data_IF_746229338260
#
_entry.id   IF_746229338260
#
_cell.length_a   1.000
_cell.length_b   1.000
_cell.length_c   1.000
_cell.angle_alpha   90.00
_cell.angle_beta   90.00
_cell.angle_gamma   90.00
#
_symmetry.space_group_name_H-M   'P 1'
#
loop_
_entity.id
_entity.type
_entity.pdbx_description
1 polymer ?
#
# COMPACT_ATOMS: atom_id res chain seq x y z
N UNK A 1 -18.89 13.82 -10.54
CA UNK A 1 -17.32 14.24 -9.80
C UNK A 1 -16.56 13.01 -9.59
N UNK A 2 -15.75 12.77 -10.55
CA UNK A 2 -14.76 11.58 -10.44
C UNK A 2 -13.78 11.61 -9.77
N UNK A 3 -13.39 11.53 -8.93
CA UNK A 3 -12.52 11.77 -7.73
C UNK A 3 -11.83 10.12 -7.36
N UNK A 4 -10.71 9.37 -7.71
CA UNK A 4 -10.34 8.22 -7.12
C UNK A 4 -9.63 7.85 -6.27
N UNK A 5 -9.92 7.71 -5.61
CA UNK A 5 -8.91 6.99 -4.21
C UNK A 5 -7.87 5.89 -4.67
N UNK A 6 -6.66 5.56 -4.74
CA UNK A 6 -5.72 4.62 -4.62
C UNK A 6 -5.00 4.24 -3.17
N UNK A 7 -5.47 3.46 -2.37
CA UNK A 7 -5.08 2.90 -1.15
C UNK A 7 -3.97 1.75 -1.49
N UNK A 8 -2.62 2.38 -0.59
CA UNK A 8 -1.88 1.11 -0.16
C UNK A 8 -2.22 -0.07 0.29
N UNK A 9 -1.34 -0.63 1.00
CA UNK A 9 -1.85 -2.01 2.39
C UNK A 9 -2.21 -1.10 3.47
N UNK A 10 -3.53 -1.37 3.36
CA UNK A 10 -4.40 -1.00 4.77
C UNK A 10 -4.57 -2.34 5.63
N UNK A 11 -4.91 -1.81 7.07
CA UNK A 11 -4.82 -2.77 7.63
C UNK A 11 -6.38 -3.25 7.74
N UNK A 12 -6.94 -4.04 7.00
CA UNK A 12 -7.96 -4.60 7.39
C UNK A 12 -8.33 -6.06 7.12
N UNK A 13 -9.37 -6.69 7.32
CA UNK A 13 -9.69 -7.82 7.61
C UNK A 13 -9.66 -9.06 6.23
N UNK A 14 -9.52 -8.14 5.39
CA UNK A 14 -9.33 -9.23 4.02
C UNK A 14 -8.43 -10.22 4.05
N UNK A 15 -7.41 -10.14 4.57
CA UNK A 15 -6.01 -11.04 4.23
C UNK A 15 -6.77 -12.60 5.17
N UNK A 16 -7.19 -12.36 6.67
CA UNK A 16 -7.69 -12.91 7.60
C UNK A 16 -8.63 -13.39 6.56
N UNK A 17 -9.55 -12.89 5.96
CA UNK A 17 -10.86 -13.40 5.59
C UNK A 17 -10.34 -14.37 4.11
N UNK A 18 -8.96 -13.95 3.93
CA UNK A 18 -8.22 -14.94 2.56
C UNK A 18 -8.01 -16.45 3.10
N UNK A 19 -7.87 -16.52 4.58
CA UNK A 19 -7.27 -17.71 4.85
C UNK A 19 -6.01 -17.71 5.55
N UNK A 20 -5.49 -15.79 5.68
CA UNK A 20 -4.46 -16.55 6.20
C UNK A 20 -3.95 -16.64 7.72
N UNK A 21 -3.19 -17.61 7.93
CA UNK A 21 -2.79 -17.64 9.32
C UNK A 21 -2.07 -16.36 10.27
N UNK A 22 -2.92 -15.80 11.06
CA UNK A 22 -1.99 -14.73 11.82
C UNK A 22 -0.28 -14.62 11.82
N UNK A 23 0.70 -15.74 11.75
CA UNK A 23 1.58 -15.32 11.42
C UNK A 23 1.85 -15.41 10.35
N UNK A 24 1.09 -15.85 9.24
CA UNK A 24 1.51 -15.26 7.96
C UNK A 24 0.82 -13.88 7.52
N UNK A 25 -0.37 -13.64 8.61
CA UNK A 25 -0.42 -11.86 7.82
C UNK A 25 0.42 -10.72 9.06
N UNK A 26 0.95 -11.26 10.11
CA UNK A 26 2.52 -10.87 10.46
C UNK A 26 3.89 -10.99 9.78
N UNK A 27 3.99 -11.54 8.95
CA UNK A 27 5.09 -11.87 7.87
C UNK A 27 4.49 -10.57 7.04
N UNK A 28 3.17 -10.90 6.42
CA UNK A 28 3.02 -10.03 5.16
C UNK A 28 3.55 -8.74 5.81
N UNK A 29 2.67 -7.84 7.44
CA UNK A 29 2.70 -6.93 7.38
C UNK A 29 4.37 -6.46 7.47
N UNK A 30 5.24 -7.19 7.85
CA UNK A 30 6.63 -6.78 8.33
C UNK A 30 7.08 -6.48 6.73
N UNK A 31 6.97 -7.51 5.57
CA UNK A 31 7.63 -6.94 4.44
C UNK A 31 6.54 -5.97 3.65
N UNK A 32 5.51 -5.06 4.16
CA UNK A 32 4.87 -4.14 3.91
C UNK A 32 5.20 -3.11 3.97
N UNK A 33 5.84 -3.01 5.18
CA UNK A 33 6.86 -2.21 5.33
C UNK A 33 7.81 -0.96 5.34
N UNK A 34 8.61 -2.38 4.11
CA UNK A 34 9.51 -2.05 3.41
C UNK A 34 9.63 -1.42 2.00
N UNK A 35 7.79 -1.54 1.45
CA UNK A 35 7.26 -1.33 0.46
C UNK A 35 6.70 0.32 0.65
N UNK A 36 6.37 0.77 1.62
CA UNK A 36 5.98 2.27 1.97
C UNK A 36 6.81 3.06 2.48
N UNK A 37 7.39 4.62 1.94
CA UNK A 37 8.11 5.53 2.04
C UNK A 37 7.96 5.53 4.00
N UNK A 38 6.74 5.53 4.42
CA UNK A 38 6.21 5.79 5.93
C UNK A 38 6.89 4.41 6.69
N UNK A 39 7.57 3.56 6.26
CA UNK A 39 7.87 2.59 6.83
C UNK A 39 6.71 1.91 7.95
N UNK A 40 5.66 2.44 7.31
CA UNK A 40 4.43 1.34 7.91
C UNK A 40 3.06 1.13 6.90
N UNK A 41 2.26 0.16 7.38
CA UNK A 41 1.00 -0.36 6.93
C UNK A 41 -0.18 0.92 7.16
N UNK A 42 -0.69 1.72 6.13
CA UNK A 42 -1.96 2.29 6.53
C UNK A 42 -3.03 1.75 7.70
N UNK A 43 -4.08 2.57 7.83
CA UNK A 43 -5.36 2.49 9.19
C UNK A 43 -6.17 2.96 8.21
N UNK A 44 -7.48 1.95 7.87
CA UNK A 44 -8.67 2.30 7.49
C UNK A 44 -9.24 4.02 7.78
N UNK A 45 -8.59 4.60 8.91
CA UNK A 45 -9.16 5.86 9.18
C UNK A 45 -8.58 6.81 7.91
N UNK A 46 -7.75 6.23 8.07
CA UNK A 46 -6.88 7.21 7.00
C UNK A 46 -7.25 7.33 5.36
N UNK A 47 -7.97 6.53 4.97
CA UNK A 47 -8.60 6.39 3.52
C UNK A 47 -9.74 7.31 3.95
N UNK A 48 -10.92 6.95 4.93
CA UNK A 48 -11.79 7.76 5.02
C UNK A 48 -12.17 8.98 5.77
N UNK A 49 -10.55 9.59 6.42
CA UNK A 49 -10.51 10.90 6.29
C UNK A 49 -10.14 11.81 4.88
N UNK A 50 -9.42 10.69 3.77
CA UNK A 50 -9.11 11.64 2.64
C UNK A 50 -10.27 11.48 1.97
N UNK A 51 -11.44 10.23 2.28
CA UNK A 51 -12.62 10.57 1.21
C UNK A 51 -13.58 11.31 1.74
N UNK A 52 -13.33 11.78 3.46
CA UNK A 52 -14.58 12.91 3.91
C UNK A 52 -14.03 14.10 3.43
N UNK A 53 -12.48 14.26 3.26
CA UNK A 53 -12.24 16.02 2.67
C UNK A 53 -12.62 16.09 1.26
N UNK A 54 -12.33 14.78 0.22
CA UNK A 54 -12.84 15.11 -0.93
C UNK A 54 -14.30 15.14 -1.32
N UNK A 55 -15.36 14.71 0.01
CA UNK A 55 -16.47 14.78 -0.01
C UNK A 55 -17.05 16.03 0.12
N UNK A 56 -16.45 17.30 1.22
CA UNK A 56 -16.32 18.20 1.72
C UNK A 56 -15.98 18.95 1.00
N UNK A 57 -16.50 20.88 1.42
CA UNK A 57 -16.54 21.84 0.10
C UNK A 57 -15.10 21.92 0.30
N UNK A 58 -13.95 21.57 1.30
CA UNK A 58 -12.58 21.98 1.43
C UNK A 58 -12.33 22.12 -0.11
N UNK A 59 -12.55 20.86 -0.88
CA UNK A 59 -11.85 20.01 -1.48
C UNK A 59 -13.16 20.58 -2.93
N UNK A 60 -13.85 21.29 -2.46
CA UNK A 60 -14.52 22.33 -3.74
C UNK A 60 -13.71 22.51 -5.48
N UNK A 61 -12.19 23.02 -5.12
CA UNK A 61 -12.09 22.96 -6.52
C UNK A 61 -10.97 22.09 -6.87
N UNK A 62 -10.96 20.67 -6.55
CA UNK A 62 -10.47 19.72 -6.36
C UNK A 62 -11.31 18.95 -7.23
N UNK A 63 -11.19 18.36 -8.71
CA UNK A 63 -11.70 17.66 -9.29
C UNK A 63 -10.79 16.59 -10.37
N UNK A 64 -11.52 15.50 -10.74
CA UNK A 64 -10.22 14.89 -11.74
C UNK A 64 -9.38 14.10 -11.68
N UNK A 65 -8.86 14.37 -10.30
CA UNK A 65 -7.27 13.99 -9.59
C UNK A 65 -6.93 12.12 -9.24
N UNK A 66 -6.27 12.16 -9.01
CA UNK A 66 -5.91 10.60 -8.30
C UNK A 66 -5.29 10.67 -7.06
N UNK A 67 -5.52 10.50 -6.01
CA UNK A 67 -4.94 10.83 -4.86
C UNK A 67 -4.41 9.26 -4.08
N UNK A 68 -3.64 8.98 -4.05
CA UNK A 68 -2.95 8.58 -3.67
C UNK A 68 -2.52 7.88 -1.96
N UNK A 69 -3.69 7.53 -1.20
CA UNK A 69 -3.68 7.01 -0.07
C UNK A 69 -2.50 5.92 0.42
N UNK A 70 -1.39 5.90 0.31
CA UNK A 70 -0.51 4.83 -0.10
C UNK A 70 1.15 4.84 1.11
N UNK A 71 1.13 5.76 1.85
CA UNK A 71 1.68 5.97 2.47
C UNK A 71 3.24 5.83 1.55
N UNK A 72 3.25 6.51 0.52
CA UNK A 72 4.46 7.13 -0.41
C UNK A 72 4.80 5.84 -1.23
N UNK A 73 4.14 4.32 -1.01
CA UNK A 73 4.37 3.29 -1.87
C UNK A 73 4.82 3.52 -3.50
N UNK A 74 3.39 4.42 -4.25
CA UNK A 74 4.05 4.08 -5.29
C UNK A 74 4.92 5.15 -5.91
N UNK A 75 5.31 6.37 -5.26
CA UNK A 75 6.28 7.19 -5.10
C UNK A 75 8.11 6.85 -5.38
N UNK A 76 8.12 5.57 -4.21
CA UNK A 76 9.67 4.83 -4.41
C UNK A 76 9.63 3.78 -5.08
N UNK A 77 8.44 2.91 -5.78
CA UNK A 77 7.93 1.61 -6.58
C UNK A 77 8.74 2.56 -7.47
N UNK A 78 8.02 3.56 -8.22
CA UNK A 78 8.61 4.33 -9.24
C UNK A 78 9.49 4.78 -10.10
N UNK A 79 10.72 5.11 -8.17
CA UNK A 79 11.88 5.64 -8.94
C UNK A 79 13.05 4.16 -8.13
N UNK A 80 11.95 3.33 -8.31
CA UNK A 80 13.67 2.01 -7.48
C UNK A 80 14.41 1.35 -9.15
N UNK A 81 14.38 1.85 -9.46
CA UNK A 81 15.22 1.54 -11.00
C UNK A 81 16.41 1.78 -9.71
N UNK A 82 17.25 1.08 -9.16
CA UNK A 82 18.19 0.72 -8.64
C UNK A 82 18.58 0.80 -7.29
N UNK A 83 18.12 -0.51 -6.90
CA UNK A 83 18.34 -1.22 -5.24
C UNK A 83 19.08 -2.21 -6.05
N UNK A 84 20.89 -1.78 -6.21
CA UNK A 84 21.80 -3.15 -6.09
C UNK A 84 21.89 -4.20 -5.17
N UNK A 85 21.06 -4.03 -3.89
CA UNK A 85 21.30 -4.85 -3.18
C UNK A 85 20.50 -5.77 -2.77
N UNK A 86 19.54 -6.08 -2.90
CA UNK A 86 17.99 -6.79 -2.08
C UNK A 86 17.67 -7.76 -2.96
N UNK A 87 18.26 -8.16 -4.21
CA UNK A 87 17.25 -10.03 -4.56
C UNK A 87 18.47 -10.22 -5.61
N UNK A 88 19.15 -11.48 -4.99
CA UNK A 88 19.86 -12.49 -5.54
C UNK A 88 19.56 -13.69 -4.50
N UNK A 89 17.98 -14.04 -4.72
CA UNK A 89 17.35 -15.01 -4.98
C UNK A 89 17.23 -15.56 -5.89
N UNK A 90 18.50 -16.83 -6.41
CA UNK A 90 18.01 -17.59 -7.62
C UNK A 90 17.43 -19.05 -7.29
N UNK A 91 16.01 -19.57 -7.03
CA UNK A 91 15.59 -20.25 -6.85
C UNK A 91 15.84 -21.63 -8.22
N UNK A 92 16.88 -21.60 -8.61
CA UNK A 92 17.41 -23.40 -8.67
C UNK A 92 17.97 -24.25 -8.63
N UNK A 93 17.57 -25.11 -7.87
CA UNK A 93 17.70 -26.49 -7.64
C UNK A 93 16.48 -27.20 -7.32
N UNK A 94 15.71 -27.76 -8.49
CA UNK A 94 15.12 -28.82 -8.30
C UNK A 94 15.34 -30.02 -9.32
N UNK A 95 16.61 -30.53 -9.22
CA UNK A 95 16.27 -31.95 -10.46
C UNK A 95 15.47 -32.75 -9.76
N UNK A 96 14.15 -32.87 -10.48
CA UNK A 96 13.79 -34.31 -11.31
C UNK A 96 12.42 -34.37 -12.00
#
# INVERSE_FOLDING_TARGET
>A
MFLKSIPGTIETNIHRRAGYTEEEYKRFLIRCKQSHALGRTGFPDEVANTIAFLASDLSSFITGEIVHVDGGRHAILSHSQKFPYLFRFRPNKLKW
#
